data_IF_586457673885
#
_entry.id   IF_586457673885
#
_cell.length_a   1.000
_cell.length_b   1.000
_cell.length_c   1.000
_cell.angle_alpha   90.00
_cell.angle_beta   90.00
_cell.angle_gamma   90.00
#
_symmetry.space_group_name_H-M   'P 1'
#
loop_
_entity.id
_entity.type
_entity.pdbx_description
1 polymer ?
#
# COMPACT_ATOMS: atom_id res chain seq x y z
N UNK A 1 2.97 -58.44 -37.82
CA UNK A 1 4.31 -57.96 -37.24
C UNK A 1 3.87 -56.31 -37.15
N UNK A 2 3.14 -56.17 -36.09
CA UNK A 2 2.50 -54.75 -35.38
C UNK A 2 1.73 -54.38 -34.28
N UNK A 3 2.20 -55.16 -33.19
CA UNK A 3 1.40 -55.03 -31.66
C UNK A 3 2.29 -54.96 -30.78
N UNK A 4 3.66 -54.86 -31.36
CA UNK A 4 4.48 -54.45 -30.25
C UNK A 4 4.68 -52.83 -30.57
N UNK A 5 4.27 -51.95 -31.18
CA UNK A 5 4.82 -50.54 -31.33
C UNK A 5 3.57 -49.71 -30.49
N UNK A 6 1.92 -50.50 -30.33
CA UNK A 6 1.24 -49.85 -30.17
C UNK A 6 1.06 -49.80 -28.56
N UNK A 7 2.27 -50.79 -27.69
CA UNK A 7 2.17 -50.68 -26.43
C UNK A 7 3.55 -49.42 -25.90
N UNK A 8 4.26 -49.38 -26.99
CA UNK A 8 5.10 -47.84 -26.22
C UNK A 8 4.80 -46.69 -26.11
N UNK A 9 3.78 -46.55 -27.22
CA UNK A 9 3.20 -44.87 -27.27
C UNK A 9 2.04 -44.63 -26.08
N UNK A 10 1.29 -45.96 -25.60
CA UNK A 10 0.87 -45.45 -24.32
C UNK A 10 1.24 -44.98 -23.29
N UNK A 11 2.28 -45.90 -22.85
CA UNK A 11 3.33 -45.88 -21.65
C UNK A 11 3.47 -44.63 -21.63
N UNK A 12 3.84 -43.48 -22.77
CA UNK A 12 4.46 -42.42 -22.45
C UNK A 12 3.56 -41.06 -22.57
N UNK A 13 2.59 -41.41 -22.75
CA UNK A 13 1.33 -40.39 -23.11
C UNK A 13 1.23 -40.59 -21.29
N UNK A 14 1.06 -41.93 -20.75
CA UNK A 14 0.49 -41.66 -19.28
C UNK A 14 1.37 -41.18 -18.15
N UNK A 15 2.79 -41.09 -18.15
CA UNK A 15 4.36 -40.19 -18.18
C UNK A 15 4.36 -38.75 -17.52
N UNK A 16 3.74 -38.32 -18.94
CA UNK A 16 3.69 -36.98 -19.37
C UNK A 16 2.96 -36.35 -18.82
N UNK A 17 1.64 -36.71 -18.57
CA UNK A 17 0.12 -36.61 -17.51
C UNK A 17 0.26 -36.54 -15.52
N UNK A 18 1.51 -37.25 -15.82
CA UNK A 18 1.75 -37.40 -14.33
C UNK A 18 2.85 -36.44 -13.67
N UNK A 19 3.66 -36.11 -14.96
CA UNK A 19 4.42 -35.12 -14.56
C UNK A 19 3.85 -33.38 -14.24
N UNK A 20 2.95 -33.44 -15.19
CA UNK A 20 1.79 -32.33 -15.34
C UNK A 20 1.21 -31.72 -13.89
N UNK A 21 0.67 -33.33 -13.56
CA UNK A 21 -0.22 -33.18 -12.37
C UNK A 21 0.72 -33.15 -11.17
N UNK A 22 1.75 -33.34 -11.00
CA UNK A 22 2.63 -33.34 -9.89
C UNK A 22 3.28 -31.98 -9.79
N UNK A 23 3.52 -30.92 -10.78
CA UNK A 23 4.12 -29.69 -10.90
C UNK A 23 2.63 -28.88 -10.49
N UNK A 24 1.43 -29.30 -10.41
CA UNK A 24 0.61 -28.20 -10.38
C UNK A 24 0.39 -28.47 -8.91
N UNK A 25 -0.02 -29.44 -8.15
CA UNK A 25 0.09 -30.09 -6.99
C UNK A 25 0.98 -29.26 -6.00
N UNK A 26 2.41 -29.06 -6.61
CA UNK A 26 3.79 -28.31 -5.98
C UNK A 26 3.32 -26.95 -5.85
N UNK A 27 2.69 -26.31 -7.00
CA UNK A 27 2.43 -25.12 -6.76
C UNK A 27 0.98 -24.29 -5.52
N UNK A 28 -0.12 -25.68 -5.73
CA UNK A 28 -0.95 -25.25 -4.84
C UNK A 28 -0.82 -25.00 -3.06
N UNK A 29 0.72 -25.80 -2.76
CA UNK A 29 0.90 -25.68 -1.16
C UNK A 29 2.37 -24.72 -1.24
N UNK A 30 2.75 -24.18 -1.99
CA UNK A 30 4.06 -23.59 -2.38
C UNK A 30 3.50 -21.87 -1.26
N UNK A 31 4.77 -21.42 -0.13
CA UNK A 31 4.97 -20.64 0.71
C UNK A 31 5.16 -19.69 -0.27
N UNK A 32 4.76 -18.11 0.28
CA UNK A 32 5.37 -16.97 -0.34
C UNK A 32 6.77 -17.04 -0.60
N UNK A 33 7.59 -17.55 0.79
CA UNK A 33 8.57 -17.35 1.27
C UNK A 33 9.26 -18.57 -0.30
N UNK A 34 8.92 -19.50 0.18
CA UNK A 34 9.54 -20.68 -1.16
C UNK A 34 9.53 -20.16 -2.13
N UNK A 35 8.29 -19.43 -2.91
CA UNK A 35 8.08 -18.92 -4.28
C UNK A 35 8.72 -17.55 -4.40
N UNK A 36 9.41 -16.50 -4.15
CA UNK A 36 10.23 -15.86 -3.73
C UNK A 36 11.36 -16.12 -4.37
N UNK A 37 11.88 -17.63 -3.13
CA UNK A 37 13.30 -17.81 -3.38
C UNK A 37 13.68 -18.45 -4.34
N UNK A 38 13.03 -19.74 -4.63
CA UNK A 38 12.73 -20.07 -5.88
C UNK A 38 12.76 -19.26 -6.94
N UNK A 39 11.59 -18.43 -7.39
CA UNK A 39 11.72 -17.56 -8.70
C UNK A 39 12.58 -16.33 -8.59
N UNK A 40 13.60 -16.33 -7.62
CA UNK A 40 13.99 -15.20 -7.41
C UNK A 40 13.45 -13.49 -7.63
N UNK A 41 12.44 -13.74 -7.73
CA UNK A 41 11.28 -12.30 -7.72
C UNK A 41 10.47 -12.39 -6.50
N UNK A 42 10.13 -10.99 -6.22
CA UNK A 42 9.49 -10.70 -5.23
C UNK A 42 8.58 -9.77 -5.60
N UNK A 43 7.18 -9.81 -5.87
CA UNK A 43 6.44 -9.08 -6.27
C UNK A 43 5.74 -7.85 -4.91
N UNK A 44 5.42 -7.19 -5.87
CA UNK A 44 5.46 -5.52 -4.70
C UNK A 44 4.17 -4.81 -5.15
N UNK A 45 3.45 -4.98 -4.45
CA UNK A 45 2.07 -3.71 -4.74
C UNK A 45 2.12 -2.28 -4.83
N UNK A 46 2.28 -1.92 -5.90
CA UNK A 46 2.29 -0.45 -6.25
C UNK A 46 1.48 0.71 -6.38
N UNK A 47 1.02 1.82 -5.99
CA UNK A 47 0.30 3.34 -6.14
C UNK A 47 0.59 4.09 -7.13
N UNK A 48 -0.25 4.47 -8.60
CA UNK A 48 0.31 5.68 -9.12
C UNK A 48 0.04 7.11 -8.44
N UNK A 49 0.71 7.71 -8.66
CA UNK A 49 0.30 9.07 -7.92
C UNK A 49 0.19 9.38 -6.10
N UNK A 50 0.66 8.43 -5.70
CA UNK A 50 0.54 8.21 -4.06
C UNK A 50 1.87 8.31 -3.55
N UNK A 51 2.50 9.34 -4.17
CA UNK A 51 3.68 10.81 -3.68
C UNK A 51 3.46 10.89 -2.34
N UNK A 52 4.43 10.62 -1.26
CA UNK A 52 5.76 10.27 -1.79
C UNK A 52 6.05 8.44 -1.35
N UNK A 53 4.43 8.04 -1.51
CA UNK A 53 4.73 6.24 -0.98
C UNK A 53 5.22 5.50 -1.87
N UNK A 54 4.30 5.89 -3.40
CA UNK A 54 4.40 5.29 -4.50
C UNK A 54 4.52 6.54 -5.80
N UNK A 55 5.20 6.30 -6.29
CA UNK A 55 5.12 7.48 -8.02
C UNK A 55 5.56 6.21 -8.87
N UNK A 56 5.17 6.54 -10.26
CA UNK A 56 5.57 5.98 -11.84
C UNK A 56 5.76 6.93 -12.62
N UNK A 57 7.20 7.24 -12.66
CA UNK A 57 7.79 8.02 -13.60
C UNK A 57 7.47 7.64 -14.86
N UNK A 58 6.31 8.51 -15.50
CA UNK A 58 6.23 8.27 -16.71
C UNK A 58 7.12 7.78 -17.90
N UNK A 59 8.06 9.04 -18.27
CA UNK A 59 9.03 8.95 -18.39
C UNK A 59 9.94 7.67 -18.89
N UNK A 60 10.00 6.99 -17.56
CA UNK A 60 11.13 5.91 -17.47
C UNK A 60 10.13 4.88 -17.34
N UNK A 61 9.23 4.19 -17.05
CA UNK A 61 8.34 3.45 -16.29
C UNK A 61 8.42 2.99 -15.31
N UNK A 62 9.51 3.45 -14.31
CA UNK A 62 10.31 3.33 -13.20
C UNK A 62 9.53 3.77 -11.94
N UNK A 63 9.53 3.05 -10.97
CA UNK A 63 9.12 3.27 -9.85
C UNK A 63 9.47 3.59 -9.21
N UNK A 64 9.07 4.87 -8.32
CA UNK A 64 9.86 5.93 -7.13
C UNK A 64 8.50 6.07 -5.69
N UNK A 65 9.65 6.72 -4.71
CA UNK A 65 9.17 6.77 -3.64
C UNK A 65 9.70 5.74 -2.44
N UNK A 66 9.00 6.17 -1.40
CA UNK A 66 9.74 5.21 0.07
C UNK A 66 9.21 3.57 0.11
N UNK A 67 7.47 3.17 -0.91
CA UNK A 67 7.60 1.80 -0.99
C UNK A 67 8.63 1.17 -1.90
N UNK A 68 9.02 1.51 -3.02
CA UNK A 68 9.88 0.98 -3.63
C UNK A 68 11.50 0.99 -3.39
N UNK A 69 11.78 2.29 -2.31
CA UNK A 69 12.82 2.29 -1.64
C UNK A 69 13.05 0.91 -0.56
N UNK A 70 12.14 0.94 0.16
CA UNK A 70 12.28 -0.06 1.48
C UNK A 70 11.96 -1.24 0.69
N UNK A 71 11.38 -1.67 -0.59
CA UNK A 71 10.93 -2.97 -1.37
C UNK A 71 12.59 -3.20 -1.98
N UNK A 72 13.02 -2.28 -2.40
CA UNK A 72 14.74 -2.77 -3.09
C UNK A 72 15.57 -3.37 -2.66
N UNK A 73 15.59 -2.43 -0.59
CA UNK A 73 16.51 -2.87 0.47
C UNK A 73 16.07 -4.22 0.97
N UNK A 74 14.82 -4.31 1.02
CA UNK A 74 14.29 -6.07 1.70
C UNK A 74 14.51 -6.69 0.06
N UNK A 75 14.57 -6.68 -0.83
CA UNK A 75 14.93 -7.81 -1.85
C UNK A 75 16.43 -8.29 -2.04
N UNK A 76 17.21 -6.68 -1.85
CA UNK A 76 18.81 -6.82 -1.63
C UNK A 76 19.50 -7.68 -0.99
N UNK A 77 18.45 -7.07 1.00
CA UNK A 77 18.54 -8.64 1.77
C UNK A 77 18.26 -9.72 1.33
N UNK A 78 17.83 -10.27 0.80
CA UNK A 78 17.45 -11.85 0.34
C UNK A 78 17.84 -12.15 -0.79
N UNK A 79 18.65 -11.17 -2.08
CA UNK A 79 19.18 -11.28 -3.21
C UNK A 79 17.79 -12.01 -3.88
N UNK A 80 17.39 -11.37 -4.14
CA UNK A 80 16.04 -11.36 -5.32
C UNK A 80 15.66 -10.09 -6.22
N UNK A 81 14.89 -10.36 -7.02
CA UNK A 81 14.68 -9.26 -7.72
C UNK A 81 13.11 -8.70 -7.50
N UNK A 82 12.91 -7.30 -7.62
CA UNK A 82 11.22 -6.78 -7.36
C UNK A 82 10.80 -6.72 -8.96
N UNK A 83 9.54 -7.01 -8.93
CA UNK A 83 8.35 -7.08 -9.52
C UNK A 83 7.57 -6.12 -9.10
N UNK A 84 7.13 -5.05 -9.89
CA UNK A 84 5.92 -3.86 -9.26
C UNK A 84 4.40 -4.41 -10.31
N UNK A 85 3.80 -4.42 -9.56
CA UNK A 85 2.04 -4.40 -9.95
C UNK A 85 1.14 -3.09 -9.80
N UNK A 86 0.77 -2.96 -10.49
CA UNK A 86 0.23 -1.49 -10.14
C UNK A 86 -1.10 -2.40 -9.41
N UNK A 87 -2.19 -1.68 -8.51
CA UNK A 87 -3.00 -1.72 -7.55
C UNK A 87 -3.47 0.26 -6.93
N UNK A 88 -4.53 -0.57 -6.53
CA UNK A 88 -5.11 0.97 -5.69
C UNK A 88 -5.01 0.19 -3.66
N UNK A 89 -5.39 1.08 -2.88
CA UNK A 89 -5.18 0.81 -1.40
C UNK A 89 -6.61 0.05 -1.29
N UNK A 90 -7.67 -0.43 -1.91
CA UNK A 90 -8.49 -1.28 -1.54
C UNK A 90 -8.33 -2.73 -2.72
N UNK A 91 -7.50 -2.38 -3.48
CA UNK A 91 -7.54 -3.77 -4.28
C UNK A 91 -6.45 -4.39 -3.83
N UNK A 92 -5.58 -4.06 -3.31
CA UNK A 92 -4.00 -4.97 -2.74
C UNK A 92 -4.40 -5.48 -1.63
N UNK A 93 -5.40 -5.66 -0.92
CA UNK A 93 -6.48 -6.63 -0.33
C UNK A 93 -5.82 -7.70 -0.61
N UNK A 94 -7.25 -7.85 -1.68
CA UNK A 94 -7.46 -8.60 -2.61
C UNK A 94 -6.07 -9.48 -3.12
N UNK A 95 -5.02 -8.39 -3.92
CA UNK A 95 -4.33 -8.75 -4.80
C UNK A 95 -3.07 -9.64 -3.43
N UNK A 96 -3.34 -9.19 -2.26
CA UNK A 96 -2.42 -9.85 -0.99
C UNK A 96 -2.99 -11.46 -1.04
N UNK A 97 -3.97 -11.66 -0.87
CA UNK A 97 -5.23 -12.72 -0.79
C UNK A 97 -5.23 -13.50 -1.41
N UNK A 98 -4.92 -13.13 -2.63
CA UNK A 98 -4.86 -14.03 -4.45
C UNK A 98 -3.66 -14.35 -4.85
N UNK A 99 -2.41 -14.22 -3.75
CA UNK A 99 -1.10 -14.50 -4.23
C UNK A 99 -0.81 -13.73 -5.65
N UNK A 100 -1.30 -12.57 -6.39
CA UNK A 100 -0.81 -11.83 -6.77
C UNK A 100 -0.08 -10.80 -6.65
N UNK A 101 0.29 -10.16 -5.59
CA UNK A 101 1.39 -10.02 -5.01
C UNK A 101 1.80 -10.17 -3.58
N UNK A 102 2.89 -10.01 -3.35
CA UNK A 102 3.86 -11.13 -2.01
C UNK A 102 3.56 -9.71 -1.04
N UNK A 103 3.85 -8.89 -1.31
CA UNK A 103 4.55 -7.84 -0.09
C UNK A 103 3.64 -6.08 -0.82
N UNK A 104 2.65 -5.58 0.18
CA UNK A 104 2.51 -4.08 -0.28
C UNK A 104 2.80 -3.22 1.13
N UNK A 105 3.62 -2.30 1.10
CA UNK A 105 4.67 -1.32 1.58
C UNK A 105 3.52 -0.33 1.87
N UNK A 106 3.59 0.20 3.11
CA UNK A 106 2.65 1.46 3.32
C UNK A 106 1.35 1.14 4.01
N UNK A 107 0.63 -0.14 4.05
CA UNK A 107 -0.36 -0.53 4.20
C UNK A 107 -0.53 -0.18 6.13
N UNK A 108 -1.83 0.30 5.98
CA UNK A 108 -2.40 0.47 7.39
C UNK A 108 -3.23 -1.10 8.18
N UNK A 109 -2.55 -1.29 9.47
CA UNK A 109 -2.75 -2.88 9.75
C UNK A 109 -4.77 -2.71 10.65
N UNK A 110 -5.76 -2.10 9.64
CA UNK A 110 -7.28 -2.04 10.44
C UNK A 110 -7.53 -2.87 10.85
N UNK A 111 -8.59 -3.04 11.48
CA UNK A 111 -9.25 -4.31 12.24
C UNK A 111 -10.33 -5.34 10.33
N UNK A 112 -10.19 -4.82 9.71
CA UNK A 112 -10.70 -5.39 8.43
C UNK A 112 -10.00 -5.95 7.52
N UNK A 113 -8.95 -5.75 7.27
CA UNK A 113 -7.90 -5.89 6.60
C UNK A 113 -7.33 -7.03 7.49
N UNK A 114 -6.87 -6.88 9.37
CA UNK A 114 -6.33 -7.74 9.94
C UNK A 114 -7.05 -9.37 9.60
N UNK A 115 -7.89 -9.58 9.56
CA UNK A 115 -8.99 -10.89 9.30
C UNK A 115 -8.38 -11.33 8.08
N UNK A 116 -8.22 -10.68 6.83
CA UNK A 116 -7.90 -11.54 6.08
C UNK A 116 -6.34 -11.71 5.26
N UNK A 117 -5.09 -10.33 5.54
CA UNK A 117 -4.14 -10.20 5.79
C UNK A 117 -3.17 -10.17 6.51
N UNK A 118 -2.15 -10.90 6.85
CA UNK A 118 -1.01 -10.77 7.94
C UNK A 118 0.13 -9.50 7.49
N UNK A 119 0.28 -8.99 8.78
CA UNK A 119 1.10 -7.65 8.85
C UNK A 119 3.17 -8.11 9.66
N UNK A 120 3.62 -7.38 8.64
CA UNK A 120 4.58 -6.63 9.93
C UNK A 120 4.76 -5.55 10.97
N UNK A 121 5.43 -5.95 11.66
CA UNK A 121 5.39 -4.52 12.57
C UNK A 121 5.61 -3.32 12.03
N UNK A 122 5.29 -2.57 13.34
CA UNK A 122 4.78 -1.20 12.44
C UNK A 122 6.12 -0.59 12.13
N UNK A 123 6.03 0.00 10.56
CA UNK A 123 6.89 0.72 10.09
C UNK A 123 6.90 1.91 10.53
N UNK A 124 5.84 2.88 10.42
CA UNK A 124 6.10 4.06 10.93
C UNK A 124 4.64 4.40 11.20
N UNK A 125 4.33 5.74 11.85
CA UNK A 125 2.79 5.93 11.81
C UNK A 125 2.31 7.33 11.35
N UNK A 126 1.22 6.94 10.77
CA UNK A 126 0.69 8.21 10.25
C UNK A 126 -0.11 9.25 11.18
N UNK A 127 -0.38 10.34 10.54
CA UNK A 127 -1.27 11.91 11.24
C UNK A 127 -2.40 11.67 10.12
N UNK A 128 -4.07 11.02 10.44
CA UNK A 128 -4.86 11.65 9.41
C UNK A 128 -5.15 13.22 9.30
N UNK A 129 -5.48 13.50 8.41
CA UNK A 129 -5.77 15.28 8.11
C UNK A 129 -7.04 15.32 6.94
N UNK A 130 -7.38 16.43 7.36
CA UNK A 130 -8.35 17.22 6.03
C UNK A 130 -7.63 18.22 4.95
N UNK A 131 -7.59 18.04 3.52
CA UNK A 131 -7.59 19.08 3.04
C UNK A 131 -8.33 19.57 2.34
N UNK A 132 -9.34 20.97 2.66
CA UNK A 132 -10.45 21.84 2.72
C UNK A 132 -10.56 22.81 2.13
N UNK A 133 -11.45 22.86 0.95
CA UNK A 133 -11.14 24.03 0.24
C UNK A 133 -11.84 25.25 1.22
N UNK A 134 -10.97 26.72 0.76
CA UNK A 134 -11.32 27.78 1.00
C UNK A 134 -13.16 27.99 1.89
N UNK A 135 -13.25 28.37 3.22
CA UNK A 135 -14.20 28.46 3.88
C UNK A 135 -14.61 27.40 4.56
N UNK A 136 -14.26 26.68 4.26
CA UNK A 136 -14.59 25.23 5.15
C UNK A 136 -12.97 24.71 5.84
N UNK A 137 -13.72 24.72 7.32
CA UNK A 137 -12.50 24.41 8.27
C UNK A 137 -12.59 22.92 8.87
N UNK A 138 -11.77 21.93 8.39
CA UNK A 138 -11.66 20.32 9.51
C UNK A 138 -11.36 20.41 10.67
N UNK A 139 -11.49 21.63 11.73
CA UNK A 139 -11.20 21.43 12.49
C UNK A 139 -10.88 20.57 14.05
N UNK A 140 -11.94 19.21 13.50
CA UNK A 140 -12.59 18.50 14.58
C UNK A 140 -13.35 17.62 13.45
N UNK A 141 -13.06 16.40 13.58
CA UNK A 141 -14.32 15.34 13.66
C UNK A 141 -15.90 15.63 13.27
N UNK A 142 -16.37 16.36 14.45
CA UNK A 142 -17.54 16.51 14.77
C UNK A 142 -18.25 17.66 14.33
N UNK A 143 -16.73 18.94 13.84
CA UNK A 143 -17.62 19.82 12.96
C UNK A 143 -17.68 19.41 11.51
N UNK A 144 -16.88 18.17 10.62
CA UNK A 144 -16.97 17.48 9.65
C UNK A 144 -18.41 17.13 10.18
N UNK A 145 -18.79 16.12 10.99
CA UNK A 145 -20.02 15.08 10.72
C UNK A 145 -21.31 16.17 10.80
N UNK A 146 -21.61 16.18 9.91
CA UNK A 146 -23.02 17.23 9.90
C UNK A 146 -23.14 16.54 7.80
N UNK A 147 -25.09 16.55 7.80
CA UNK A 147 -25.89 16.54 6.87
C UNK A 147 -24.71 17.53 5.37
N UNK A 148 -24.18 18.51 6.13
CA UNK A 148 -23.96 19.28 4.72
C UNK A 148 -22.75 19.52 4.73
N UNK A 149 -21.80 18.53 5.26
CA UNK A 149 -20.42 18.40 4.74
C UNK A 149 -20.22 17.29 3.55
N UNK A 150 -19.41 18.10 2.59
CA UNK A 150 -19.15 16.95 1.89
C UNK A 150 -17.77 16.55 1.59
N UNK A 151 -17.50 15.48 2.35
CA UNK A 151 -16.26 15.07 2.13
C UNK A 151 -15.76 13.91 0.84
N UNK A 152 -14.96 13.69 0.42
CA UNK A 152 -14.26 12.79 0.14
C UNK A 152 -12.97 11.77 0.30
N UNK A 153 -13.63 10.61 -0.01
CA UNK A 153 -12.07 9.52 -0.03
C UNK A 153 -11.97 8.48 -0.74
N UNK A 154 -11.19 7.84 -0.82
CA UNK A 154 -10.44 6.50 -1.98
C UNK A 154 -11.16 5.51 -1.30
N UNK A 155 -11.44 4.67 -1.74
CA UNK A 155 -12.31 3.77 -1.26
C UNK A 155 -12.00 2.49 -0.98
N UNK A 156 -12.40 1.81 0.32
CA UNK A 156 -10.74 0.54 1.05
C UNK A 156 -10.41 1.21 1.63
N UNK A 157 -9.63 2.09 1.72
CA UNK A 157 -7.96 2.94 2.18
C UNK A 157 -8.62 2.81 3.34
N UNK A 158 -7.35 3.58 4.37
CA UNK A 158 -7.54 3.69 5.56
C UNK A 158 -8.39 4.88 6.25
N UNK A 159 -8.45 5.69 5.12
CA UNK A 159 -8.91 7.42 5.12
C UNK A 159 -10.66 7.01 5.03
N UNK A 160 -10.73 5.55 4.23
CA UNK A 160 -12.72 5.50 4.45
C UNK A 160 -12.87 4.76 5.40
N UNK A 161 -12.15 3.94 5.92
CA UNK A 161 -12.33 3.25 7.01
C UNK A 161 -12.74 4.51 8.40
N UNK A 162 -11.36 5.52 8.12
CA UNK A 162 -11.77 6.24 9.36
C UNK A 162 -13.02 7.15 9.17
N UNK A 163 -13.75 7.71 7.93
CA UNK A 163 -14.20 8.18 7.71
C UNK A 163 -16.09 7.64 8.21
N UNK A 164 -16.15 6.28 7.99
CA UNK A 164 -16.78 5.28 8.21
C UNK A 164 -17.34 5.66 9.76
N UNK A 165 -16.43 5.62 10.51
CA UNK A 165 -16.07 5.94 12.09
C UNK A 165 -16.65 6.74 12.11
N UNK A 166 -15.90 8.07 12.03
CA UNK A 166 -16.18 9.04 12.72
C UNK A 166 -17.00 9.88 11.50
N UNK A 167 -17.66 9.92 10.37
CA UNK A 167 -18.36 10.31 9.83
C UNK A 167 -19.51 10.02 9.47
N UNK A 168 -20.60 9.60 10.55
CA UNK A 168 -21.96 8.95 10.19
C UNK A 168 -23.11 9.71 9.70
N UNK A 169 -22.80 11.35 9.89
CA UNK A 169 -23.75 12.14 9.30
C UNK A 169 -23.30 12.98 8.12
N UNK A 170 -22.34 12.87 7.77
CA UNK A 170 -21.60 13.56 6.30
C UNK A 170 -22.02 12.66 4.93
N UNK A 171 -21.45 13.45 4.22
CA UNK A 171 -21.90 13.20 3.10
C UNK A 171 -20.77 12.73 2.49
N UNK A 172 -20.55 11.21 2.66
CA UNK A 172 -18.79 10.91 1.98
C UNK A 172 -19.26 10.21 1.01
N UNK A 173 -18.61 10.72 -0.25
CA UNK A 173 -18.66 10.44 -1.38
C UNK A 173 -16.88 9.50 -1.50
N UNK A 174 -17.19 8.11 -1.91
CA UNK A 174 -15.94 6.91 -2.13
C UNK A 174 -15.51 6.85 -3.80
N UNK A 175 -14.57 7.48 -3.80
CA UNK A 175 -14.25 7.27 -5.36
C UNK A 175 -12.63 6.11 -5.62
N UNK A 176 -12.14 5.82 -6.61
CA UNK A 176 -11.80 4.63 -6.55
C UNK A 176 -10.38 5.02 -6.35
N UNK A 177 -10.16 5.64 -6.13
CA UNK A 177 -8.24 6.50 -5.93
C UNK A 177 -8.42 8.05 -5.73
N UNK A 178 -7.28 8.21 -5.06
CA UNK A 178 -6.85 9.38 -3.94
C UNK A 178 -6.48 10.43 -5.36
N UNK A 179 -6.18 10.16 -6.45
CA UNK A 179 -6.35 11.30 -7.38
C UNK A 179 -7.66 11.30 -8.02
N UNK A 180 -9.09 10.86 -7.92
CA UNK A 180 -10.25 10.83 -8.17
C UNK A 180 -10.90 11.75 -7.29
N UNK A 181 -10.39 11.41 -5.75
CA UNK A 181 -10.68 12.05 -4.84
C UNK A 181 -10.33 13.81 -4.78
N UNK A 182 -9.22 13.87 -5.53
CA UNK A 182 -8.41 15.00 -5.10
C UNK A 182 -8.94 16.06 -6.54
N UNK A 183 -9.61 15.44 -7.61
CA UNK A 183 -10.44 15.95 -8.45
C UNK A 183 -11.65 16.20 -8.43
N UNK A 184 -12.29 15.73 -7.59
CA UNK A 184 -13.89 15.83 -6.54
C UNK A 184 -13.13 17.14 -5.96
N UNK A 185 -12.44 17.05 -5.19
CA UNK A 185 -12.20 18.09 -3.98
C UNK A 185 -11.60 19.59 -5.05
N UNK A 186 -10.75 19.73 -6.24
CA UNK A 186 -10.56 20.25 -6.42
C UNK A 186 -11.68 21.48 -7.51
N UNK A 187 -12.58 20.13 -8.61
CA UNK A 187 -13.96 20.94 -8.97
C UNK A 187 -15.50 21.21 -8.23
N UNK A 188 -14.69 21.42 -6.94
CA UNK A 188 -16.01 21.54 -5.74
C UNK A 188 -17.29 20.59 -5.88
N UNK A 189 -16.93 19.36 -6.01
CA UNK A 189 -17.46 18.67 -5.73
C UNK A 189 -17.98 18.08 -4.24
N UNK A 190 -16.83 18.32 -3.82
CA UNK A 190 -16.24 18.02 -2.06
C UNK A 190 -15.74 19.23 -1.95
N UNK A 191 -16.08 18.70 -0.47
CA UNK A 191 -15.71 20.38 0.11
C UNK A 191 -14.34 20.23 0.77
N UNK A 192 -14.14 18.75 1.52
CA UNK A 192 -13.29 18.28 2.16
C UNK A 192 -12.46 16.63 1.62
N UNK A 193 -11.17 16.31 1.65
CA UNK A 193 -10.61 14.93 1.51
C UNK A 193 -9.80 14.69 2.28
N UNK A 194 -10.28 13.67 3.19
CA UNK A 194 -9.41 12.92 4.03
C UNK A 194 -8.40 12.38 3.59
N UNK A 195 -7.27 12.39 4.24
CA UNK A 195 -5.78 12.07 3.94
C UNK A 195 -4.54 11.59 5.21
N UNK A 196 -3.44 11.07 4.77
CA UNK A 196 -2.52 11.57 6.00
C UNK A 196 -1.44 12.62 5.62
N UNK A 197 -1.13 12.92 6.89
CA UNK A 197 -0.19 14.26 6.65
C UNK A 197 0.95 14.30 5.30
N UNK A 198 1.52 12.76 5.26
CA UNK A 198 2.44 12.53 3.93
C UNK A 198 1.84 12.56 3.08
N UNK A 199 0.81 12.28 2.51
CA UNK A 199 -0.13 12.45 1.10
C UNK A 199 -0.84 14.12 1.03
N UNK A 200 -1.28 14.70 1.95
CA UNK A 200 -1.43 15.95 2.35
C UNK A 200 -0.60 17.02 1.94
N UNK A 201 0.31 16.76 2.63
CA UNK A 201 2.00 17.74 2.35
C UNK A 201 2.07 18.17 0.70
N UNK A 202 2.85 16.89 -0.07
CA UNK A 202 2.93 17.23 -1.35
C UNK A 202 1.82 17.40 -2.51
N UNK A 203 0.49 16.98 -1.81
CA UNK A 203 -0.47 17.53 -2.47
C UNK A 203 -0.84 19.33 -2.59
N UNK A 204 -0.61 19.65 -1.46
CA UNK A 204 -0.48 21.04 -0.91
C UNK A 204 0.46 21.59 -1.69
N UNK A 205 1.40 21.32 -1.83
CA UNK A 205 2.94 21.68 -2.48
C UNK A 205 2.91 21.87 -3.93
N UNK A 206 2.20 21.09 -4.53
CA UNK A 206 2.40 20.61 -5.99
C UNK A 206 0.66 21.72 -6.59
N UNK A 207 -0.10 21.82 -5.30
CA UNK A 207 -1.57 22.51 -5.49
C UNK A 207 -1.72 23.61 -4.84
N UNK A 208 -1.04 24.38 -4.46
CA UNK A 208 -1.29 25.39 -3.36
C UNK A 208 -2.44 25.95 -3.01
N UNK A 209 -3.36 26.21 -4.27
CA UNK A 209 -5.42 26.72 -4.07
C UNK A 209 -6.09 25.56 -4.28
N UNK A 210 -5.93 24.47 -3.83
CA UNK A 210 -6.45 23.26 -3.63
C UNK A 210 -7.41 23.50 -2.72
N UNK A 211 -7.04 23.83 -1.58
CA UNK A 211 -7.35 24.18 -0.28
C UNK A 211 -6.31 24.80 0.89
N UNK A 212 -6.84 24.07 2.30
CA UNK A 212 -5.67 24.04 3.74
C UNK A 212 -5.84 22.54 4.41
N UNK A 213 -4.44 22.51 4.93
CA UNK A 213 -4.40 21.37 5.23
C UNK A 213 -4.61 21.50 6.71
N UNK A 214 -5.48 20.76 7.78
CA UNK A 214 -5.51 20.98 8.96
C UNK A 214 -5.64 19.33 9.53
N UNK A 215 -5.09 19.21 10.54
CA UNK A 215 -5.19 18.09 11.71
C UNK A 215 -6.54 18.33 12.80
N UNK A 216 -7.90 17.30 12.46
CA UNK A 216 -8.38 17.46 13.06
C UNK A 216 -8.79 17.06 14.54
N UNK A 217 -9.42 17.29 15.62
CA UNK A 217 -9.36 17.15 16.91
C UNK A 217 -10.35 16.07 16.93
N UNK A 218 -10.40 14.93 18.12
CA UNK A 218 -8.96 14.45 18.28
C UNK A 218 -8.26 13.87 17.27
N UNK A 219 -6.58 14.08 17.54
CA UNK A 219 -6.13 13.41 16.41
C UNK A 219 -6.22 11.84 16.34
N UNK A 220 -5.92 11.94 15.22
CA UNK A 220 -6.40 10.35 14.94
C UNK A 220 -5.08 10.10 14.33
N UNK A 221 -4.64 8.63 14.62
CA UNK A 221 -3.25 8.28 13.96
C UNK A 221 -3.32 6.32 13.40
N UNK A 222 -2.86 6.47 13.18
CA UNK A 222 -2.19 4.78 12.23
C UNK A 222 -1.22 4.21 12.22
N UNK A 223 -1.24 3.18 12.99
CA UNK A 223 0.13 2.67 12.79
C UNK A 223 0.52 2.26 10.58
N UNK A 224 1.27 2.19 9.96
CA UNK A 224 1.46 1.55 8.91
C UNK A 224 2.77 0.24 9.16
N UNK A 225 2.32 -0.72 7.94
CA UNK A 225 3.18 -2.01 8.11
C UNK A 225 3.28 -2.29 6.66
N UNK A 226 4.13 -3.19 6.58
CA UNK A 226 3.89 -4.26 5.53
C UNK A 226 2.93 -5.57 5.08
N UNK A 227 2.01 -5.31 4.11
CA UNK A 227 0.66 -6.41 4.54
C UNK A 227 1.40 -7.61 3.60
N UNK A 228 1.11 -8.94 3.88
CA UNK A 228 1.26 -10.01 3.21
C UNK A 228 0.50 -11.04 2.99
N UNK A 229 0.95 -11.78 2.61
CA UNK A 229 -0.55 -13.10 2.43
C UNK A 229 -0.69 -13.64 3.54
N UNK A 230 -1.92 -13.78 4.34
CA UNK A 230 -2.30 -14.79 5.29
C UNK A 230 -1.87 -16.16 5.01
N UNK A 231 -1.19 -17.22 5.63
CA UNK A 231 -0.71 -18.02 5.46
C UNK A 231 -0.26 -19.18 7.03
N UNK A 232 0.34 -20.12 7.27
CA UNK A 232 0.49 -20.97 7.91
C UNK A 232 2.26 -20.32 8.11
N UNK A 233 2.81 -20.81 7.41
CA UNK A 233 4.20 -20.54 7.09
C UNK A 233 4.25 -18.97 7.85
N UNK A 234 5.14 -18.23 8.66
CA UNK A 234 5.43 -17.00 9.14
C UNK A 234 6.86 -16.77 8.61
N UNK A 235 7.80 -17.48 7.61
CA UNK A 235 8.74 -17.44 7.38
C UNK A 235 9.23 -16.06 6.85
N UNK A 236 8.22 -15.82 5.36
CA UNK A 236 8.17 -14.26 5.31
C UNK A 236 8.22 -13.08 6.31
N UNK A 237 7.13 -13.51 7.20
CA UNK A 237 7.14 -12.21 7.99
C UNK A 237 7.78 -12.23 8.94
N UNK A 238 8.63 -13.05 9.42
CA UNK A 238 9.69 -13.29 10.69
C UNK A 238 11.18 -12.38 9.38
N UNK A 239 11.03 -12.83 8.46
CA UNK A 239 12.42 -11.98 7.65
C UNK A 239 12.22 -10.58 7.39
N UNK A 240 10.64 -9.84 7.37
CA UNK A 240 10.57 -9.04 7.02
C UNK A 240 10.57 -8.18 8.68
N UNK A 241 10.54 -8.86 9.49
CA UNK A 241 10.33 -8.75 10.81
C UNK A 241 11.99 -8.02 11.54
N UNK A 242 12.73 -8.88 10.64
CA UNK A 242 14.13 -8.89 11.28
C UNK A 242 14.86 -8.10 10.22
N UNK A 243 14.22 -7.91 8.98
CA UNK A 243 14.67 -6.71 8.01
C UNK A 243 14.50 -5.15 8.71
N UNK A 244 12.73 -5.38 9.19
CA UNK A 244 12.59 -3.85 9.94
C UNK A 244 13.51 -3.09 10.89
N UNK A 245 14.04 -4.57 11.91
CA UNK A 245 14.48 -4.21 13.31
C UNK A 245 16.25 -4.15 12.97
N UNK A 246 16.69 -4.59 12.10
CA UNK A 246 17.67 -3.62 11.24
C UNK A 246 18.03 -1.87 11.05
N UNK A 247 17.12 -2.06 10.07
CA UNK A 247 16.46 -0.76 9.56
C UNK A 247 16.37 0.75 10.45
N UNK A 248 15.56 0.06 11.44
CA UNK A 248 15.49 1.39 12.50
C UNK A 248 16.56 1.09 13.28
N UNK A 249 17.06 0.63 13.89
CA UNK A 249 18.31 0.08 14.76
C UNK A 249 19.27 1.63 13.98
N UNK A 250 19.17 1.46 12.33
CA UNK A 250 20.46 2.39 12.30
C UNK A 250 19.57 3.84 11.97
N UNK A 251 18.62 4.11 12.16
CA UNK A 251 17.57 5.07 11.98
C UNK A 251 17.26 5.20 10.20
N UNK A 252 17.23 4.30 9.91
CA UNK A 252 17.42 4.57 8.24
C UNK A 252 15.77 5.03 7.38
N UNK A 253 14.26 4.35 8.76
CA UNK A 253 13.15 4.49 7.73
C UNK A 253 12.96 6.06 7.90
N UNK A 254 13.23 6.75 8.83
CA UNK A 254 12.77 8.54 8.65
C UNK A 254 13.54 8.77 7.95
N UNK A 255 15.34 8.46 7.10
CA UNK A 255 15.99 9.34 6.56
C UNK A 255 15.26 8.62 4.87
N UNK A 256 15.02 7.42 4.81
CA UNK A 256 14.32 7.09 3.60
C UNK A 256 13.16 7.88 2.79
N UNK A 257 11.73 8.04 4.13
CA UNK A 257 10.63 8.67 4.03
C UNK A 257 10.64 10.40 3.63
N UNK A 258 11.73 11.05 4.29
CA UNK A 258 12.08 12.06 4.25
C UNK A 258 12.85 12.49 3.13
N UNK A 259 13.69 11.76 2.66
CA UNK A 259 14.71 11.45 1.12
C UNK A 259 13.43 11.77 0.02
N UNK A 260 12.22 10.50 0.00
CA UNK A 260 11.77 10.71 -1.01
C UNK A 260 10.64 11.95 -0.84
N UNK A 261 10.49 12.85 0.40
CA UNK A 261 9.39 13.95 0.75
C UNK A 261 10.36 14.64 -0.10
N UNK A 262 11.44 15.05 -0.36
CA UNK A 262 12.24 16.22 -0.67
C UNK A 262 12.40 15.96 -2.15
N UNK A 263 12.51 14.85 -2.35
CA UNK A 263 12.80 14.61 -3.71
C UNK A 263 11.83 14.49 -4.66
N UNK A 264 10.56 14.00 -4.32
CA UNK A 264 9.61 14.01 -5.03
C UNK A 264 8.51 15.02 -5.11
N UNK A 265 8.52 15.35 -3.62
CA UNK A 265 7.05 16.67 -3.31
C UNK A 265 8.05 17.82 -3.29
N UNK A 266 9.13 17.88 -3.36
CA UNK A 266 9.57 19.31 -2.90
C UNK A 266 9.59 19.97 -1.20
N UNK A 267 9.26 19.11 -0.22
CA UNK A 267 8.76 18.94 0.82
C UNK A 267 10.11 19.01 1.93
N UNK A 268 10.43 19.46 2.13
CA UNK A 268 11.72 19.52 3.39
C UNK A 268 11.42 18.87 4.50
N UNK A 269 12.33 18.18 4.90
CA UNK A 269 12.36 17.92 6.78
C UNK A 269 11.84 18.59 7.78
N UNK A 270 12.08 19.91 7.56
CA UNK A 270 12.02 20.85 8.55
C UNK A 270 10.36 21.46 8.06
N UNK A 271 9.87 21.26 7.25
CA UNK A 271 8.63 21.23 6.89
C UNK A 271 7.37 20.44 7.86
N UNK A 272 7.69 19.11 8.59
CA UNK A 272 7.07 18.52 9.29
C UNK A 272 7.18 19.07 10.90
N UNK A 273 5.84 18.63 11.37
CA UNK A 273 5.71 19.19 13.02
C UNK A 273 7.05 18.08 13.95
N UNK A 274 7.48 18.93 14.60
CA UNK A 274 8.19 17.85 15.25
C UNK A 274 7.16 16.93 15.94
N UNK A 275 5.92 16.72 16.56
CA UNK A 275 4.89 15.99 17.10
C UNK A 275 5.01 14.91 16.27
N UNK A 276 5.76 14.85 14.79
CA UNK A 276 5.08 13.69 13.62
C UNK A 276 5.95 12.73 14.23
N UNK A 277 6.18 11.54 14.33
CA UNK A 277 7.38 10.65 15.09
C UNK A 277 6.97 9.79 13.42
N UNK A 278 8.32 9.04 12.89
CA UNK A 278 8.28 8.06 11.58
C UNK A 278 9.14 7.08 12.26
#
# INVERSE_FOLDING_TARGET
MNTKRKFLASALAVATLAFAGAAQAQSANETAMERIMRTKTIRIGAIAGAIPYFNKNLNTGKWEGFGPDFAEMFAARLGVKTEYLETTWGNSVLDVQTNKIDLMFGMAPTPARKEVVNFSDTLFNNTYTTVCRKGNSGKSWAELNTPASRVVVDVGSSHDQLATRVLQNASVTRLENSGAATLALSSGRADCQILVVLLAKPLLEKRPGIGAMSIPSPVETAPVSIGMRKEADDSLQKAVNAWLSDIRAKDEVRGVILGNMQKLAGVPPEAFPPEIKF
#
